data_IF_429810877005
#
_entry.id   IF_429810877005
#
_cell.length_a   1.000
_cell.length_b   1.000
_cell.length_c   1.000
_cell.angle_alpha   90.00
_cell.angle_beta   90.00
_cell.angle_gamma   90.00
#
_symmetry.space_group_name_H-M   'P 1'
#
loop_
_entity.id
_entity.type
_entity.pdbx_description
1 polymer ?
#
# COMPACT_ATOMS: atom_id res chain seq x y z
N UNK A 1 9.29 -9.10 -24.15
CA UNK A 1 8.47 -10.28 -23.48
C UNK A 1 9.63 -10.64 -21.96
N UNK A 2 11.00 -10.77 -22.32
CA UNK A 2 11.36 -11.34 -20.72
C UNK A 2 11.88 -10.01 -19.94
N UNK A 3 11.58 -8.76 -20.54
CA UNK A 3 11.74 -7.48 -19.90
C UNK A 3 10.51 -6.94 -18.84
N UNK A 4 9.35 -7.68 -19.30
CA UNK A 4 8.19 -7.03 -19.00
C UNK A 4 7.93 -8.33 -17.86
N UNK A 5 8.18 -9.85 -18.39
CA UNK A 5 8.22 -11.11 -17.17
C UNK A 5 9.10 -10.70 -15.85
N UNK A 6 10.26 -10.02 -16.29
CA UNK A 6 10.88 -9.42 -15.04
C UNK A 6 10.60 -8.62 -14.52
N UNK A 7 9.98 -7.21 -14.66
CA UNK A 7 9.46 -6.63 -14.47
C UNK A 7 8.18 -6.42 -14.03
N UNK A 8 6.93 -7.57 -13.80
CA UNK A 8 6.19 -8.12 -13.45
C UNK A 8 6.71 -9.18 -11.55
N UNK A 9 7.71 -9.76 -12.04
CA UNK A 9 7.83 -10.26 -11.18
C UNK A 9 8.99 -9.32 -9.68
N UNK A 10 9.27 -8.60 -10.32
CA UNK A 10 9.73 -7.83 -9.50
C UNK A 10 8.57 -6.69 -8.55
N UNK A 11 7.82 -5.88 -9.66
CA UNK A 11 6.52 -5.37 -8.79
C UNK A 11 5.88 -6.51 -7.98
N UNK A 12 5.33 -7.45 -8.20
CA UNK A 12 4.86 -8.64 -7.21
C UNK A 12 5.62 -8.25 -6.24
N UNK A 13 6.56 -8.60 -6.14
CA UNK A 13 7.65 -8.88 -4.99
C UNK A 13 7.71 -7.49 -3.97
N UNK A 14 7.91 -6.23 -4.70
CA UNK A 14 7.57 -4.97 -4.22
C UNK A 14 6.66 -4.85 -3.38
N UNK A 15 5.43 -5.08 -3.97
CA UNK A 15 4.18 -5.17 -3.30
C UNK A 15 4.24 -6.17 -1.91
N UNK A 16 4.37 -7.32 -2.25
CA UNK A 16 4.68 -8.13 -1.30
C UNK A 16 5.33 -7.71 -0.41
N UNK A 17 6.39 -7.25 -0.35
CA UNK A 17 7.31 -6.81 0.64
C UNK A 17 6.56 -5.43 1.01
N UNK A 18 6.48 -4.51 0.73
CA UNK A 18 5.61 -3.31 0.93
C UNK A 18 4.53 -3.66 1.98
N UNK A 19 3.59 -4.29 1.60
CA UNK A 19 3.05 -4.97 2.20
C UNK A 19 3.14 -5.61 3.59
N UNK A 20 3.99 -6.15 3.85
CA UNK A 20 4.21 -6.43 5.03
C UNK A 20 5.10 -5.98 5.95
N UNK A 21 6.00 -4.52 5.57
CA UNK A 21 6.42 -3.49 6.00
C UNK A 21 5.30 -2.97 6.52
N UNK A 22 3.91 -2.66 6.00
CA UNK A 22 3.13 -1.65 6.64
C UNK A 22 2.09 -2.39 7.19
N UNK A 23 1.90 -3.67 7.27
CA UNK A 23 0.49 -4.72 8.13
C UNK A 23 1.75 -5.14 9.92
N UNK A 24 3.38 -5.21 9.69
CA UNK A 24 4.21 -5.30 10.46
C UNK A 24 3.88 -4.08 11.78
N UNK A 25 3.90 -2.38 11.06
CA UNK A 25 3.62 -1.45 11.83
C UNK A 25 2.28 -1.50 12.38
N UNK A 26 1.00 -1.87 11.56
CA UNK A 26 -0.19 -2.36 12.10
C UNK A 26 -0.34 -3.35 12.71
N UNK A 27 0.23 -4.27 13.09
CA UNK A 27 0.74 -5.27 13.91
C UNK A 27 0.77 -5.06 15.44
N UNK A 28 2.15 -3.57 15.38
CA UNK A 28 2.03 -3.22 16.49
C UNK A 28 1.14 -2.43 16.88
N UNK A 29 0.50 -1.65 16.06
CA UNK A 29 -0.54 -0.97 16.52
C UNK A 29 -1.78 -1.80 17.26
N UNK A 30 -2.20 -2.60 16.25
CA UNK A 30 -3.63 -3.86 16.65
C UNK A 30 -2.99 -4.46 18.37
N UNK A 31 -1.57 -4.50 18.12
CA UNK A 31 -0.96 -4.87 19.95
C UNK A 31 -1.51 -3.90 21.32
N UNK A 32 -0.79 -2.74 20.40
CA UNK A 32 -1.22 -1.81 21.76
C UNK A 32 -2.72 -1.58 21.71
N UNK A 33 -3.57 -1.45 21.02
CA UNK A 33 -5.01 -1.31 21.26
C UNK A 33 -5.71 -3.12 21.66
N UNK A 34 -4.87 -4.07 22.08
CA UNK A 34 -5.22 -5.65 22.95
C UNK A 34 -6.02 -6.12 21.85
N UNK A 35 -5.93 -6.33 21.04
CA UNK A 35 -6.87 -6.80 20.14
C UNK A 35 -6.07 -8.06 19.87
N UNK A 36 -6.39 -10.01 20.75
CA UNK A 36 -5.96 -10.64 21.05
C UNK A 36 -6.69 -11.79 19.65
N UNK A 37 -7.98 -11.59 19.30
CA UNK A 37 -8.50 -12.37 18.09
C UNK A 37 -8.08 -12.04 16.47
N UNK A 38 -7.15 -12.83 16.33
CA UNK A 38 -6.77 -12.49 14.99
C UNK A 38 -7.38 -13.39 13.40
N UNK A 39 -8.60 -12.34 13.12
CA UNK A 39 -9.39 -12.85 12.01
C UNK A 39 -8.29 -12.40 10.68
N UNK A 40 -9.10 -13.25 9.52
CA UNK A 40 -8.24 -12.80 8.11
C UNK A 40 -7.95 -11.27 8.01
N UNK A 41 -9.65 -11.13 8.21
CA UNK A 41 -9.51 -9.32 7.84
C UNK A 41 -8.63 -8.60 8.90
N UNK A 42 -8.08 -8.86 9.72
CA UNK A 42 -7.28 -8.35 11.01
C UNK A 42 -5.96 -7.68 10.06
N UNK A 43 -5.58 -9.01 9.16
CA UNK A 43 -4.37 -8.96 8.37
C UNK A 43 -4.07 -7.97 7.56
N UNK A 44 -5.54 -7.78 6.69
CA UNK A 44 -6.19 -6.73 5.68
C UNK A 44 -6.20 -5.70 6.71
N UNK A 45 -6.91 -5.20 7.49
CA UNK A 45 -6.46 -3.84 8.01
C UNK A 45 -5.47 -3.58 8.99
N UNK A 46 -4.44 -4.47 8.77
CA UNK A 46 -3.33 -4.27 9.57
C UNK A 46 -2.24 -3.16 8.81
N UNK A 47 -2.53 -3.68 7.52
CA UNK A 47 -1.96 -2.82 6.66
C UNK A 47 -2.69 -1.63 6.52
N UNK A 48 -3.75 -1.12 6.36
CA UNK A 48 -4.62 -0.59 6.69
C UNK A 48 -3.77 0.91 7.66
N UNK A 49 -4.07 0.17 8.47
CA UNK A 49 -3.06 1.01 9.95
C UNK A 49 -2.16 1.56 10.16
N UNK A 50 -0.93 0.72 9.05
CA UNK A 50 0.50 0.49 9.37
C UNK A 50 0.74 1.76 8.21
N UNK A 51 0.02 1.77 7.04
CA UNK A 51 0.09 2.67 6.11
C UNK A 51 -0.55 3.75 6.65
N UNK A 52 -1.81 4.09 7.20
CA UNK A 52 -2.11 5.52 8.12
C UNK A 52 -1.13 6.06 9.00
N UNK A 53 -0.41 5.39 9.90
CA UNK A 53 0.13 5.55 11.07
C UNK A 53 1.57 5.91 10.35
N UNK A 54 2.24 5.41 9.26
CA UNK A 54 3.09 5.89 8.79
C UNK A 54 2.96 7.04 7.90
N UNK A 55 2.17 7.50 7.28
CA UNK A 55 1.54 8.77 6.67
C UNK A 55 1.60 9.44 7.66
N UNK A 56 0.91 9.57 8.70
CA UNK A 56 0.88 10.66 10.10
C UNK A 56 2.07 10.64 10.35
N UNK A 57 3.18 9.86 10.99
CA UNK A 57 4.43 9.69 11.28
C UNK A 57 5.29 10.44 9.95
N UNK A 58 4.95 10.23 9.15
CA UNK A 58 5.74 11.32 8.03
C UNK A 58 5.54 12.57 7.93
N UNK A 59 4.38 12.25 7.96
CA UNK A 59 3.79 14.05 8.29
C UNK A 59 4.31 15.22 9.14
N UNK A 60 4.88 14.97 10.24
CA UNK A 60 5.35 15.23 11.66
C UNK A 60 6.98 15.69 11.24
N UNK A 61 7.70 13.97 10.39
CA UNK A 61 8.83 13.76 10.42
C UNK A 61 8.98 14.97 9.42
N UNK A 62 8.38 15.07 8.09
CA UNK A 62 8.59 16.19 6.97
C UNK A 62 8.32 17.80 7.67
N UNK A 63 7.90 17.73 8.60
CA UNK A 63 8.35 18.98 8.91
C UNK A 63 9.51 19.59 9.30
N UNK A 64 10.40 18.95 9.31
CA UNK A 64 12.26 19.08 9.95
C UNK A 64 12.59 18.27 9.14
N UNK A 65 12.45 17.56 8.39
CA UNK A 65 13.98 16.42 7.92
C UNK A 65 12.87 15.88 6.51
N UNK A 66 13.96 16.18 5.66
CA UNK A 66 13.19 15.19 4.08
C UNK A 66 13.05 13.61 4.63
N UNK A 67 12.15 13.41 3.66
CA UNK A 67 12.14 11.71 3.58
C UNK A 67 13.16 11.04 2.87
N UNK A 68 14.32 10.50 3.72
CA UNK A 68 15.20 9.90 2.32
C UNK A 68 15.73 8.23 3.17
N UNK A 69 16.52 8.09 2.48
CA UNK A 69 16.55 6.19 2.21
C UNK A 69 16.62 5.92 3.96
N UNK A 70 17.46 6.65 5.02
CA UNK A 70 17.82 6.42 6.14
C UNK A 70 16.20 6.53 7.11
N UNK A 71 15.42 7.44 6.93
CA UNK A 71 13.85 7.43 7.42
C UNK A 71 13.21 5.67 6.70
N UNK A 72 13.19 5.41 5.46
CA UNK A 72 12.59 4.67 4.85
C UNK A 72 13.06 3.47 5.60
N UNK A 73 14.41 3.02 5.85
CA UNK A 73 15.06 1.44 6.66
C UNK A 73 14.74 1.94 7.85
N UNK A 74 14.76 2.87 8.25
CA UNK A 74 14.08 2.88 10.03
C UNK A 74 12.20 2.38 10.01
N UNK A 75 11.34 2.84 9.05
CA UNK A 75 10.07 2.64 8.69
C UNK A 75 10.18 1.22 8.78
N UNK A 76 11.05 0.29 7.33
CA UNK A 76 11.36 -1.02 7.23
C UNK A 76 11.86 -2.10 8.44
N UNK A 77 12.70 -1.28 9.40
CA UNK A 77 13.05 -1.89 10.13
C UNK A 77 12.03 -2.00 11.71
N UNK A 78 11.49 -1.06 11.87
CA UNK A 78 9.78 -1.11 12.49
C UNK A 78 8.74 -2.16 12.00
N UNK A 79 8.70 -1.98 10.94
CA UNK A 79 7.54 -2.72 10.18
C UNK A 79 8.03 -4.13 9.94
N UNK A 80 9.37 -4.67 10.30
CA UNK A 80 9.73 -5.93 10.35
C UNK A 80 9.66 -6.61 11.57
N UNK A 81 10.19 -5.66 12.63
CA UNK A 81 10.28 -5.69 14.00
C UNK A 81 8.72 -6.41 14.76
N UNK A 82 7.95 -5.73 13.31
CA UNK A 82 6.26 -5.95 14.48
C UNK A 82 5.93 -7.52 13.44
N UNK A 83 6.70 -8.12 12.53
CA UNK A 83 6.00 -9.25 11.88
C UNK A 83 6.93 -10.21 12.36
N UNK A 84 8.36 -9.54 13.41
CA UNK A 84 8.99 -10.88 13.63
C UNK A 84 8.43 -10.90 15.46
N UNK A 85 7.94 -9.84 15.63
CA UNK A 85 6.89 -10.34 17.45
C UNK A 85 5.58 -10.86 17.06
N UNK A 86 4.95 -10.72 15.61
CA UNK A 86 3.84 -11.51 15.90
C UNK A 86 3.94 -12.65 14.74
N UNK A 87 5.20 -13.34 14.71
CA UNK A 87 5.25 -14.54 13.45
C UNK A 87 4.68 -15.61 13.86
N UNK A 88 4.08 -16.37 14.85
CA UNK A 88 3.47 -16.96 15.31
C UNK A 88 1.73 -16.70 14.15
N UNK A 89 1.17 -15.13 14.88
CA UNK A 89 -0.12 -15.66 13.63
C UNK A 89 0.31 -15.27 12.80
N UNK A 90 1.81 -15.16 12.26
CA UNK A 90 1.25 -14.17 10.51
C UNK A 90 1.75 -15.70 9.91
N UNK A 91 2.46 -16.70 10.53
CA UNK A 91 2.60 -18.25 10.28
C UNK A 91 0.92 -19.17 10.46
N UNK A 92 0.21 -18.73 11.00
CA UNK A 92 -0.98 -19.75 11.23
C UNK A 92 -2.12 -18.71 10.34
N UNK A 93 -1.94 -17.04 9.39
CA UNK A 93 -2.57 -17.02 8.89
C UNK A 93 -2.43 -17.59 7.19
N UNK A 94 -0.57 -17.96 7.13
CA UNK A 94 -0.34 -18.90 5.59
C UNK A 94 -1.00 -20.40 6.02
N UNK A 95 -1.67 -20.83 7.11
CA UNK A 95 -2.36 -21.99 7.37
C UNK A 95 -3.82 -21.73 7.01
N UNK A 96 -4.18 -20.68 7.40
CA UNK A 96 -5.41 -20.19 7.06
C UNK A 96 -5.68 -20.15 5.23
N UNK A 97 -4.84 -19.45 5.14
CA UNK A 97 -4.75 -19.36 3.33
C UNK A 97 -4.87 -20.37 2.65
N UNK A 98 -4.47 -21.63 3.00
CA UNK A 98 -4.24 -22.93 2.50
C UNK A 98 -5.74 -23.28 2.62
N UNK A 99 -6.26 -23.33 3.73
CA UNK A 99 -8.56 -23.56 3.79
C UNK A 99 -9.13 -22.97 2.53
N UNK A 100 -8.38 -21.27 2.55
CA UNK A 100 -8.90 -20.67 1.45
C UNK A 100 -8.06 -21.00 -0.04
N UNK A 101 -7.22 -22.29 -0.01
CA UNK A 101 -6.78 -22.87 -1.32
C UNK A 101 -7.17 -22.15 -2.93
N UNK A 102 -8.50 -22.34 -3.06
CA UNK A 102 -9.41 -22.29 -4.18
C UNK A 102 -9.52 -20.90 -5.11
N UNK A 103 -9.47 -20.21 -3.88
CA UNK A 103 -9.56 -18.56 -3.84
C UNK A 103 -8.08 -17.90 -4.47
N UNK A 104 -6.29 -19.24 -4.62
CA UNK A 104 -5.38 -18.75 -4.31
C UNK A 104 -5.61 -18.14 -6.14
N UNK A 105 -5.80 -19.18 -7.06
CA UNK A 105 -5.82 -19.12 -8.74
C UNK A 105 -5.85 -17.93 -8.95
N UNK A 106 -7.53 -17.29 -7.88
CA UNK A 106 -8.24 -16.27 -8.70
C UNK A 106 -7.18 -14.60 -8.35
N UNK A 107 -6.65 -15.15 -7.20
CA UNK A 107 -5.84 -14.16 -6.08
C UNK A 107 -4.56 -13.38 -7.59
N UNK A 108 -3.98 -15.09 -7.65
CA UNK A 108 -2.25 -14.98 -8.61
C UNK A 108 -3.09 -13.95 -10.13
N UNK A 109 -4.29 -14.74 -10.82
CA UNK A 109 -4.49 -13.95 -12.03
C UNK A 109 -5.10 -12.35 -11.43
N UNK A 110 -5.33 -11.77 -10.53
CA UNK A 110 -5.83 -10.10 -10.29
C UNK A 110 -4.97 -9.83 -10.23
N UNK A 111 -3.58 -10.32 -9.16
CA UNK A 111 -2.27 -9.56 -9.13
C UNK A 111 -1.41 -9.63 -10.40
N UNK A 112 -1.36 -10.40 -11.20
CA UNK A 112 -0.88 -10.12 -12.87
C UNK A 112 -1.25 -9.17 -13.53
N UNK A 113 -2.69 -9.28 -13.32
CA UNK A 113 -3.72 -8.36 -14.06
C UNK A 113 -3.35 -7.05 -13.93
N UNK A 114 -3.62 -6.79 -12.53
CA UNK A 114 -2.82 -5.36 -11.53
C UNK A 114 -1.33 -4.93 -12.22
N UNK A 115 -0.64 -6.09 -12.43
CA UNK A 115 0.45 -5.55 -12.24
C UNK A 115 0.87 -5.80 -13.97
N UNK A 116 0.72 -6.06 -14.64
CA UNK A 116 -0.21 -5.56 -15.90
C UNK A 116 -0.63 -4.36 -16.35
N UNK A 117 -1.44 -3.83 -15.81
CA UNK A 117 -2.25 -2.37 -15.90
C UNK A 117 -0.92 -1.63 -15.18
N UNK A 118 -0.41 -1.91 -14.07
CA UNK A 118 0.23 -0.09 -13.33
C UNK A 118 1.79 -0.64 -13.98
N UNK A 119 2.36 -1.48 -15.30
CA UNK A 119 3.43 -1.16 -15.76
C UNK A 119 3.25 -1.00 -16.79
N UNK A 120 1.78 -1.01 -17.45
CA UNK A 120 1.58 -0.13 -18.88
C UNK A 120 0.87 1.49 -18.58
N UNK A 121 0.82 1.75 -17.82
CA UNK A 121 0.39 2.70 -16.88
C UNK A 121 1.00 4.01 -17.79
N UNK A 122 0.24 4.80 -18.26
CA UNK A 122 1.48 6.26 -19.29
C UNK A 122 1.30 6.83 -17.92
N UNK A 123 2.30 8.12 -18.27
CA UNK A 123 2.56 9.36 -17.49
C UNK A 123 1.01 9.97 -17.15
N UNK A 124 0.31 10.28 -16.11
CA UNK A 124 -0.67 11.55 -16.15
C UNK A 124 -0.48 12.54 -16.54
N UNK A 125 -1.10 13.44 -17.10
CA UNK A 125 -0.76 15.27 -17.49
C UNK A 125 -0.46 15.67 -16.16
N UNK A 126 -1.18 15.13 -14.86
CA UNK A 126 -0.17 15.97 -13.61
C UNK A 126 0.82 15.67 -13.25
N UNK A 127 1.81 14.35 -13.95
CA UNK A 127 3.07 14.27 -13.61
C UNK A 127 3.98 14.85 -14.03
N UNK A 128 3.89 15.32 -15.25
CA UNK A 128 4.75 16.51 -15.59
C UNK A 128 4.09 17.94 -15.00
N UNK A 129 3.45 18.16 -14.29
CA UNK A 129 3.12 19.15 -14.02
C UNK A 129 3.65 19.35 -12.06
N UNK A 130 3.22 18.73 -11.46
CA UNK A 130 3.38 18.69 -10.02
C UNK A 130 3.65 16.89 -9.62
N UNK A 131 3.19 16.24 -9.54
CA UNK A 131 3.42 14.88 -8.74
C UNK A 131 4.79 14.29 -8.60
N UNK A 132 5.93 14.31 -9.81
CA UNK A 132 7.40 14.31 -9.99
C UNK A 132 7.82 14.76 -8.82
N UNK A 133 7.87 16.62 -9.23
CA UNK A 133 8.71 17.66 -8.29
C UNK A 133 8.01 17.80 -7.11
N UNK A 134 6.66 16.94 -6.83
CA UNK A 134 6.66 17.02 -5.04
C UNK A 134 7.34 15.58 -4.46
N UNK A 135 7.26 14.59 -5.10
CA UNK A 135 8.39 13.74 -4.62
C UNK A 135 9.65 13.87 -4.61
N UNK A 136 10.55 14.74 -5.35
CA UNK A 136 11.51 15.30 -5.53
C UNK A 136 11.65 16.08 -4.26
N UNK A 137 10.89 16.74 -4.17
CA UNK A 137 10.90 17.95 -3.01
C UNK A 137 10.89 16.98 -1.55
N UNK A 138 9.72 16.18 -1.38
CA UNK A 138 9.60 15.56 -0.19
C UNK A 138 11.04 14.64 0.24
N UNK A 139 11.76 14.33 -1.38
CA UNK A 139 13.08 13.60 -0.79
C UNK A 139 14.26 14.21 -0.39
N UNK A 140 14.12 15.20 -1.05
CA UNK A 140 15.09 16.27 -1.20
C UNK A 140 15.33 17.29 0.14
N UNK A 141 14.57 17.47 0.52
CA UNK A 141 14.12 18.96 1.46
C UNK A 141 12.57 18.69 2.56
N UNK A 142 13.15 19.19 3.52
CA UNK A 142 12.24 19.16 4.65
C UNK A 142 11.01 20.48 4.09
N UNK A 143 9.74 20.44 4.88
CA UNK A 143 8.98 21.56 4.53
C UNK A 143 9.47 22.69 4.45
N UNK A 144 9.17 23.62 3.40
CA UNK A 144 9.12 25.46 3.41
C UNK A 144 8.08 25.42 3.46
N UNK A 145 7.99 26.61 4.78
CA UNK A 145 6.79 27.23 4.89
C UNK A 145 6.81 28.28 3.72
N UNK A 146 5.51 28.84 2.69
CA UNK A 146 5.36 30.03 2.23
C UNK A 146 5.27 29.16 0.94
N UNK A 147 6.04 28.18 0.18
CA UNK A 147 6.33 28.09 -1.21
C UNK A 147 5.34 28.24 -2.17
N UNK A 148 3.62 27.85 -1.31
CA UNK A 148 2.33 28.41 -2.65
C UNK A 148 2.74 29.81 -3.01
N UNK A 149 3.50 31.09 -2.09
CA UNK A 149 2.97 32.03 -2.93
C UNK A 149 4.28 32.29 -3.46
N UNK A 150 5.00 31.11 -3.85
CA UNK A 150 5.66 31.45 -5.47
C UNK A 150 5.30 30.69 -6.19
N UNK A 151 4.28 29.71 -6.43
CA UNK A 151 3.91 28.92 -6.88
C UNK A 151 2.39 27.96 -6.57
N UNK A 152 1.20 28.15 -7.49
CA UNK A 152 0.08 27.47 -6.67
C UNK A 152 0.05 26.16 -6.56
N UNK A 153 1.05 25.66 -8.00
CA UNK A 153 0.88 23.76 -7.93
C UNK A 153 1.89 23.76 -6.38
N UNK A 154 2.92 24.34 -6.37
CA UNK A 154 3.98 24.18 -4.78
C UNK A 154 3.03 24.23 -3.64
N UNK A 155 1.82 24.52 -3.42
CA UNK A 155 0.66 24.49 -2.51
C UNK A 155 -0.15 23.30 -2.27
N UNK A 156 0.32 22.14 -3.49
CA UNK A 156 -0.55 21.21 -3.49
C UNK A 156 0.04 20.60 -2.13
N UNK A 157 -0.73 19.80 -1.31
CA UNK A 157 0.01 19.38 -0.69
C UNK A 157 -0.83 18.03 -0.18
N UNK A 158 -0.55 16.92 -0.95
CA UNK A 158 -1.26 15.63 -0.60
C UNK A 158 -0.22 14.57 0.44
N UNK A 159 -0.84 14.27 1.48
CA UNK A 159 -0.09 12.97 2.34
C UNK A 159 0.15 11.99 1.47
N UNK A 160 -0.08 11.55 0.28
CA UNK A 160 0.13 10.41 -0.74
C UNK A 160 2.04 10.73 -0.75
N UNK A 161 1.94 11.91 -1.25
CA UNK A 161 3.43 12.40 -1.54
C UNK A 161 4.72 11.87 -0.91
N UNK A 162 4.14 12.07 0.44
CA UNK A 162 5.06 11.08 1.36
C UNK A 162 5.35 9.64 1.17
N UNK A 163 4.12 9.38 1.10
CA UNK A 163 4.26 8.02 0.49
C UNK A 163 4.84 7.48 -0.70
N UNK A 164 4.84 8.15 -1.63
CA UNK A 164 5.58 8.03 -2.51
C UNK A 164 7.06 8.19 -2.39
N UNK A 165 7.43 9.27 -1.72
CA UNK A 165 8.47 9.61 -1.39
C UNK A 165 9.36 8.64 -0.70
N UNK A 166 8.84 7.66 0.23
CA UNK A 166 8.93 6.85 0.92
C UNK A 166 9.29 5.39 -0.08
N UNK A 167 8.60 5.49 -1.08
CA UNK A 167 8.72 3.90 -1.66
C UNK A 167 10.25 4.52 -2.60
N UNK A 168 9.90 5.65 -2.93
CA UNK A 168 11.07 6.20 -4.14
C UNK A 168 12.43 6.36 -3.79
N UNK A 169 12.62 6.55 -2.49
CA UNK A 169 13.75 6.70 -1.29
C UNK A 169 14.77 4.71 -1.37
N UNK A 170 13.43 4.33 -1.19
CA UNK A 170 14.30 2.78 -1.53
C UNK A 170 14.80 2.26 -2.51
N UNK A 171 15.84 1.15 -2.50
CA UNK A 171 16.55 0.72 -3.34
C UNK A 171 15.51 -0.65 -4.54
N UNK A 172 14.43 0.03 -4.55
CA UNK A 172 13.68 -0.65 -6.03
C UNK A 172 13.91 -0.50 -7.10
N UNK A 173 14.27 -1.73 -7.80
CA UNK A 173 14.31 -1.86 -9.17
C UNK A 173 13.23 -1.60 -10.10
N UNK A 174 12.11 -0.66 -9.57
CA UNK A 174 10.63 -0.49 -10.10
C UNK A 174 9.97 0.75 -9.91
N UNK A 175 9.80 1.53 -10.93
CA UNK A 175 9.15 2.60 -10.79
C UNK A 175 8.32 2.84 -9.56
N UNK A 176 8.69 3.90 -8.78
CA UNK A 176 7.31 4.35 -7.78
C UNK A 176 6.01 4.32 -8.04
N UNK A 177 5.48 4.70 -9.52
CA UNK A 177 4.34 5.29 -10.22
C UNK A 177 4.19 3.96 -10.72
N UNK A 178 4.64 2.99 -10.86
CA UNK A 178 3.95 1.57 -10.91
C UNK A 178 3.30 1.13 -9.53
N UNK A 179 4.51 1.33 -8.30
CA UNK A 179 4.05 0.83 -7.03
C UNK A 179 2.91 1.24 -6.56
N UNK A 180 2.95 2.50 -5.81
CA UNK A 180 2.02 3.17 -5.11
C UNK A 180 0.84 2.75 -5.08
N UNK A 181 -0.16 3.30 -6.34
CA UNK A 181 -1.33 3.28 -5.84
C UNK A 181 -1.85 1.78 -6.20
N UNK A 182 -1.26 0.88 -7.41
CA UNK A 182 -1.10 -0.54 -7.53
C UNK A 182 -1.24 -1.32 -6.04
N UNK A 183 -0.41 -1.35 -5.64
CA UNK A 183 0.08 -1.65 -3.67
C UNK A 183 -1.97 -1.31 -3.08
N UNK A 184 -1.84 -0.35 -3.45
CA UNK A 184 -3.22 0.24 -2.36
C UNK A 184 -4.18 -0.74 -3.29
N UNK A 185 -4.39 -0.24 -4.28
CA UNK A 185 -5.47 -1.21 -5.64
C UNK A 185 -5.65 -2.98 -5.34
N UNK A 186 -4.30 -3.20 -5.02
CA UNK A 186 -4.15 -4.43 -5.13
C UNK A 186 -4.61 -5.10 -2.97
N UNK A 187 -4.04 -4.22 -2.36
CA UNK A 187 -4.75 -4.96 -0.86
C UNK A 187 -6.30 -4.19 -0.92
N UNK A 188 -7.02 -3.52 -1.62
CA UNK A 188 -8.53 -2.83 -1.56
C UNK A 188 -9.06 -4.29 -2.59
N UNK A 189 -8.18 -4.57 -3.32
CA UNK A 189 -9.08 -6.30 -3.83
C UNK A 189 -8.93 -7.09 -3.31
N UNK A 190 -7.73 -7.69 -1.93
CA UNK A 190 -8.14 -8.49 -1.69
C UNK A 190 -8.90 -8.33 -0.72
N UNK A 191 -9.64 -7.14 -0.09
CA UNK A 191 -10.36 -6.96 0.90
C UNK A 191 -11.96 -6.72 0.39
N UNK A 192 -11.98 -7.16 -1.04
CA UNK A 192 -13.42 -7.08 -1.69
C UNK A 192 -14.00 -8.33 -2.18
N UNK A 193 -12.90 -9.13 -2.33
CA UNK A 193 -12.41 -10.50 -2.67
C UNK A 193 -12.89 -11.23 -0.75
N UNK A 194 -12.34 -11.07 -0.31
CA UNK A 194 -12.72 -11.66 1.39
C UNK A 194 -14.42 -11.06 1.63
N UNK A 195 -14.19 -9.79 1.53
CA UNK A 195 -15.75 -9.61 1.76
C UNK A 195 -16.73 -10.37 0.21
N UNK A 196 -16.61 -10.70 -0.98
CA UNK A 196 -17.69 -11.51 -1.89
C UNK A 196 -17.54 -12.99 -1.05
N UNK A 197 -16.57 -13.55 -0.26
CA UNK A 197 -16.38 -14.63 0.18
C UNK A 197 -17.61 -14.56 1.03
N UNK A 198 -17.41 -14.02 2.04
CA UNK A 198 -18.14 -13.49 3.48
C UNK A 198 -19.82 -13.72 3.12
N UNK A 199 -20.00 -12.71 2.10
CA UNK A 199 -21.50 -12.56 1.77
C UNK A 199 -21.82 -13.72 1.00
N UNK A 200 -21.36 -14.84 0.17
CA UNK A 200 -22.04 -15.80 -0.53
C UNK A 200 -22.36 -16.69 0.64
N UNK A 201 -21.30 -16.65 1.87
CA UNK A 201 -21.41 -18.06 2.56
C UNK A 201 -21.81 -17.61 3.54
N UNK A 202 -22.83 -16.28 3.68
CA UNK A 202 -23.94 -16.00 4.84
C UNK A 202 -23.54 -16.12 6.26
N UNK A 203 -22.12 -15.62 6.05
CA UNK A 203 -21.02 -15.43 7.24
C UNK A 203 -21.78 -13.86 8.11
N UNK A 204 -22.27 -13.17 7.71
CA UNK A 204 -22.22 -11.89 7.89
C UNK A 204 -23.28 -11.68 7.33
N UNK A 205 -24.36 -10.06 7.95
CA UNK A 205 -25.06 -9.78 7.55
C UNK A 205 -24.59 -7.80 7.81
N UNK A 206 -23.12 -8.01 8.09
CA UNK A 206 -22.54 -6.44 8.40
C UNK A 206 -22.56 -5.66 6.88
N UNK A 207 -23.00 -4.57 6.90
CA UNK A 207 -22.92 -3.37 5.41
C UNK A 207 -21.96 -3.01 5.08
N UNK A 208 -20.92 -3.29 6.10
CA UNK A 208 -19.19 -2.71 5.74
C UNK A 208 -18.95 -3.78 4.06
N UNK A 209 -19.48 -5.07 4.48
CA UNK A 209 -18.76 -5.92 3.12
C UNK A 209 -19.36 -5.76 1.73
N UNK A 210 -20.46 -5.26 1.83
CA UNK A 210 -21.81 -4.96 0.70
C UNK A 210 -20.87 -3.79 0.28
N UNK A 211 -20.63 -2.68 1.22
CA UNK A 211 -19.78 -1.35 0.59
C UNK A 211 -18.73 -1.64 -0.14
N UNK A 212 -17.90 -2.32 0.24
CA UNK A 212 -16.26 -2.98 -0.31
C UNK A 212 -16.45 -3.56 -1.60
N UNK A 213 -17.84 -4.71 -2.09
CA UNK A 213 -17.96 -5.04 -3.50
C UNK A 213 -18.69 -3.79 -3.90
N UNK A 214 -19.49 -3.00 -3.36
CA UNK A 214 -19.85 -1.76 -4.66
C UNK A 214 -18.68 -0.98 -4.81
N UNK A 215 -17.73 -0.69 -4.33
CA UNK A 215 -17.00 -0.08 -4.60
C UNK A 215 -15.79 -0.58 -5.91
N UNK A 216 -16.27 -1.87 -5.64
CA UNK A 216 -14.90 -2.59 -6.37
C UNK A 216 -15.50 -2.00 -8.01
N UNK A 217 -16.49 -2.00 -8.54
CA UNK A 217 -16.01 -1.60 -9.93
C UNK A 217 -16.00 0.23 -10.21
N UNK A 218 -16.10 0.95 -9.29
CA UNK A 218 -15.87 2.17 -9.17
C UNK A 218 -14.46 2.45 -9.54
N UNK A 219 -13.68 1.14 -8.24
CA UNK A 219 -12.22 1.55 -8.65
C UNK A 219 -11.31 0.89 -9.99
N UNK A 220 -12.11 -0.05 -10.17
CA UNK A 220 -12.10 -0.79 -12.01
C UNK A 220 -12.26 0.35 -12.58
N UNK A 221 -12.98 1.31 -13.22
CA UNK A 221 -13.78 2.23 -13.89
C UNK A 221 -12.44 3.35 -13.75
N UNK A 222 -12.05 3.28 -13.20
CA UNK A 222 -10.80 4.60 -12.90
C UNK A 222 -9.55 4.39 -12.88
N UNK A 223 -9.38 2.76 -12.73
CA UNK A 223 -8.11 2.40 -12.93
C UNK A 223 -7.60 2.44 -14.42
N UNK A 224 -8.66 2.13 -15.18
CA UNK A 224 -8.71 2.12 -17.08
C UNK A 224 -8.78 3.61 -17.80
N UNK A 225 -9.32 4.40 -16.73
CA UNK A 225 -9.20 5.65 -17.61
C UNK A 225 -7.34 6.66 -17.59
#
# INVERSE_FOLDING_TARGET
>A
MFEIYSSTIHLIATWIFLYFIFAGIGFWVQRLMGITEKRFEHFLFAFWIGWAVTIAFLQIWHLFFPVNLFISLIICAVGLSGIFINRHDVINLFKRLYHYRILIPILIFAMIWLAGHAINNMPQYDDGLYHIQDVEWVTSYSIVPGLGNLHSRLAFNNALSLYFGLIDTLPLTVPVRHVGNSLLMLVFFLLAFWSGWQVINRRTEQLKWHLYLLLLPITMLVSVA
#
